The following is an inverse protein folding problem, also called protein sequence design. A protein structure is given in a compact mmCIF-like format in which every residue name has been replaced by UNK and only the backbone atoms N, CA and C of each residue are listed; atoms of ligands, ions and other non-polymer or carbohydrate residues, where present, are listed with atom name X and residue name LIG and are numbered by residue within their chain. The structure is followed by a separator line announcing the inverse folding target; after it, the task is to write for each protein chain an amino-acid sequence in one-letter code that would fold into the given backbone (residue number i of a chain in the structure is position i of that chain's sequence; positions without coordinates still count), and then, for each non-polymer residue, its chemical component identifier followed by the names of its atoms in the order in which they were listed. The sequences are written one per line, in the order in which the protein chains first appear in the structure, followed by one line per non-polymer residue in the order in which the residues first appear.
data_IF_990604837496
#
_entry.id   IF_990604837496
#
_cell.length_a   1.000
_cell.length_b   1.000
_cell.length_c   1.000
_cell.angle_alpha   90.00
_cell.angle_beta   90.00
_cell.angle_gamma   90.00
#
_symmetry.space_group_name_H-M   'P 1'
#
loop_
_entity.id
_entity.type
_entity.pdbx_description
1 polymer ?
#
# COMPACT_ATOMS: atom_id res chain seq x y z
N UNK A 1 1.63 -22.21 5.35
CA UNK A 1 2.07 -21.51 6.31
C UNK A 1 1.35 -20.75 7.60
N UNK A 2 1.84 -20.34 8.38
CA UNK A 2 1.34 -19.65 9.68
C UNK A 2 1.00 -18.18 9.36
N UNK A 3 -0.19 -17.45 8.87
CA UNK A 3 -0.44 -15.92 8.78
C UNK A 3 0.45 -15.35 9.91
N UNK A 4 1.04 -13.77 9.72
CA UNK A 4 1.78 -13.32 10.34
C UNK A 4 1.05 -12.99 11.55
N UNK A 5 1.17 -12.24 12.98
CA UNK A 5 0.16 -11.33 13.91
C UNK A 5 -0.46 -10.01 12.99
N UNK A 6 0.68 -9.43 12.32
CA UNK A 6 0.12 -8.34 11.32
C UNK A 6 -1.08 -8.71 10.50
N UNK A 7 -0.75 -9.64 9.36
CA UNK A 7 -1.78 -10.19 8.50
C UNK A 7 -3.04 -10.91 9.04
N UNK A 8 -2.89 -11.35 10.45
CA UNK A 8 -4.70 -12.08 11.00
C UNK A 8 -5.22 -10.35 11.79
N UNK A 9 -4.22 -9.49 12.28
CA UNK A 9 -5.15 -8.27 12.57
C UNK A 9 -5.32 -7.45 11.17
N UNK A 10 -4.84 -7.14 10.31
CA UNK A 10 -5.43 -6.86 8.78
C UNK A 10 -6.95 -7.32 8.33
N UNK A 11 -6.63 -8.94 8.50
CA UNK A 11 -7.60 -9.70 7.90
C UNK A 11 -8.71 -9.70 8.54
N UNK A 12 -8.94 -9.48 10.29
CA UNK A 12 -9.65 -9.19 11.23
C UNK A 12 -10.46 -7.94 11.36
N UNK A 13 -9.88 -6.88 11.44
CA UNK A 13 -9.86 -5.83 11.00
C UNK A 13 -10.54 -4.38 9.82
N UNK A 14 -9.82 -4.86 8.67
CA UNK A 14 -9.61 -3.93 7.77
C UNK A 14 -10.15 -4.75 6.42
N UNK A 15 -9.72 -6.08 6.51
CA UNK A 15 -10.51 -6.67 5.23
C UNK A 15 -11.90 -6.79 5.04
N UNK A 16 -12.41 -6.84 5.82
CA UNK A 16 -14.01 -6.45 5.80
C UNK A 16 -14.57 -5.84 4.79
N UNK A 17 -13.72 -4.17 5.29
CA UNK A 17 -14.46 -3.08 5.20
C UNK A 17 -13.13 -3.00 3.82
N UNK A 18 -12.30 -3.69 2.74
CA UNK A 18 -11.82 -3.34 1.87
C UNK A 18 -12.77 -4.31 0.74
N UNK A 19 -13.41 -5.78 1.04
CA UNK A 19 -14.08 -6.68 0.34
C UNK A 19 -15.36 -5.67 0.48
N UNK A 20 -16.37 -4.86 1.41
CA UNK A 20 -17.62 -4.00 1.21
C UNK A 20 -17.46 -2.95 0.14
N UNK A 21 -15.96 -2.02 -0.06
CA UNK A 21 -15.34 -1.56 -1.12
C UNK A 21 -15.25 -1.62 -2.84
N UNK A 22 -15.31 -3.08 -2.77
CA UNK A 22 -15.11 -4.02 -4.16
C UNK A 22 -13.33 -4.37 -3.88
N UNK A 23 -12.65 -4.39 -3.04
CA UNK A 23 -11.01 -5.10 -3.51
C UNK A 23 -11.40 -6.57 -3.29
N UNK A 24 -10.39 -6.67 -3.67
CA UNK A 24 -10.64 -8.35 -3.91
C UNK A 24 -8.67 -8.40 -3.43
N UNK A 25 -8.40 -9.07 -2.65
CA UNK A 25 -7.04 -9.61 -2.17
C UNK A 25 -6.12 -10.62 -3.03
N UNK A 26 -5.20 -9.91 -3.27
CA UNK A 26 -4.13 -10.23 -4.62
C UNK A 26 -2.97 -11.19 -3.95
N UNK A 27 -2.77 -12.38 -4.18
CA UNK A 27 -1.39 -12.82 -3.83
C UNK A 27 -0.76 -13.48 -4.90
N UNK A 28 0.66 -12.54 -5.05
CA UNK A 28 1.75 -13.02 -5.84
C UNK A 28 2.59 -13.81 -5.67
N UNK A 29 3.43 -14.43 -6.08
CA UNK A 29 4.34 -15.38 -6.00
C UNK A 29 5.84 -14.90 -6.78
N UNK A 30 6.66 -15.55 -6.41
CA UNK A 30 8.29 -14.99 -6.71
C UNK A 30 9.00 -13.50 -7.13
N UNK A 31 8.05 -12.89 -6.47
CA UNK A 31 8.39 -11.42 -6.71
C UNK A 31 8.73 -10.60 -5.43
N UNK A 32 8.88 -9.61 -4.77
CA UNK A 32 8.59 -8.83 -3.57
C UNK A 32 7.72 -7.62 -4.34
N UNK A 33 6.94 -7.82 -2.78
CA UNK A 33 5.48 -7.21 -3.23
C UNK A 33 5.45 -6.52 -1.40
N UNK A 34 4.29 -5.94 -1.55
CA UNK A 34 3.63 -5.71 0.19
C UNK A 34 3.16 -6.68 0.64
N UNK A 35 3.41 -6.91 1.90
CA UNK A 35 2.46 -8.21 2.61
C UNK A 35 1.79 -8.46 2.66
N UNK A 36 0.69 -7.35 2.27
CA UNK A 36 -0.58 -7.66 2.39
C UNK A 36 -1.44 -6.96 0.98
N UNK A 37 -1.99 -7.00 -0.29
CA UNK A 37 -1.85 -6.35 -1.35
C UNK A 37 -3.71 -7.02 -1.71
N UNK A 38 -4.70 -5.57 -2.04
CA UNK A 38 -5.74 -5.72 -2.57
C UNK A 38 -5.72 -4.84 -3.79
N UNK A 39 -7.09 -5.19 -4.48
CA UNK A 39 -7.03 -4.39 -6.22
C UNK A 39 -8.94 -4.14 -6.20
N UNK A 40 -9.00 -3.17 -6.56
CA UNK A 40 -10.23 -2.70 -6.65
C UNK A 40 -9.81 -2.22 -8.36
N UNK A 41 -10.13 -2.50 -9.71
CA UNK A 41 -10.28 -2.22 -10.62
C UNK A 41 -8.50 -1.38 -10.81
N UNK A 42 -7.96 -0.10 -11.22
CA UNK A 42 -6.59 0.10 -11.10
C UNK A 42 -6.56 0.64 -9.78
N UNK A 43 -7.10 -0.01 -9.04
CA UNK A 43 -7.23 0.96 -7.50
C UNK A 43 -6.13 -0.27 -6.76
N UNK A 44 -4.83 0.38 -5.92
CA UNK A 44 -4.22 -0.73 -4.96
C UNK A 44 -4.00 0.07 -3.71
N UNK A 45 -4.53 -1.23 -2.72
CA UNK A 45 -4.20 -0.84 -1.37
C UNK A 45 -3.31 -2.00 -1.21
N UNK A 46 -2.02 -1.68 -0.56
CA UNK A 46 -0.82 -2.34 -0.47
C UNK A 46 -0.46 -2.02 1.17
N UNK A 47 -0.19 -2.70 1.71
CA UNK A 47 0.82 -3.03 3.65
C UNK A 47 1.86 -3.80 3.85
N UNK A 48 2.73 -3.35 4.48
CA UNK A 48 3.79 -4.49 4.96
C UNK A 48 4.26 -3.62 6.46
N UNK A 49 4.38 -4.46 7.14
CA UNK A 49 4.88 -4.10 8.70
C UNK A 49 5.99 -5.11 8.62
N UNK A 50 7.26 -4.46 9.08
CA UNK A 50 8.68 -5.33 9.13
C UNK A 50 8.68 -4.48 11.07
N UNK A 51 9.17 -5.94 11.86
CA UNK A 51 9.07 -5.40 13.20
C UNK A 51 10.35 -5.21 13.40
N UNK A 52 11.38 -5.83 12.60
CA UNK A 52 12.77 -5.51 12.89
C UNK A 52 12.97 -3.98 12.90
N UNK A 53 12.65 -3.20 12.25
CA UNK A 53 12.71 -1.79 11.89
C UNK A 53 11.89 -1.00 12.30
N UNK A 54 11.04 -1.67 12.82
CA UNK A 54 9.53 -1.22 13.51
C UNK A 54 8.66 -0.10 11.69
N UNK A 55 8.69 -0.37 10.86
CA UNK A 55 8.81 0.29 9.68
C UNK A 55 7.30 -0.53 9.01
N UNK A 56 6.08 0.83 9.19
CA UNK A 56 5.14 0.45 8.77
C UNK A 56 4.63 1.11 7.53
N UNK A 57 4.74 0.28 6.01
CA UNK A 57 4.41 1.10 5.06
C UNK A 57 2.99 0.75 4.57
N UNK A 58 1.79 1.68 4.07
CA UNK A 58 0.86 1.63 4.26
C UNK A 58 0.25 2.53 2.65
N UNK A 59 -0.06 1.78 1.95
CA UNK A 59 -0.39 2.50 0.59
C UNK A 59 -1.52 2.75 -0.17
N UNK A 60 -2.09 3.55 -0.96
CA UNK A 60 -3.22 3.65 -1.64
C UNK A 60 -2.48 4.09 -3.21
N UNK A 61 -2.91 3.57 -4.37
CA UNK A 61 -2.80 4.60 -5.27
C UNK A 61 -2.32 3.28 -6.72
N UNK A 62 -1.43 3.38 -7.34
CA UNK A 62 -1.22 2.53 -8.91
C UNK A 62 0.06 1.51 -8.77
N UNK A 63 -0.32 0.58 -8.78
CA UNK A 63 1.23 -0.43 -8.91
C UNK A 63 1.76 -0.59 -10.11
N UNK A 64 3.07 -0.01 -9.41
CA UNK A 64 4.13 0.18 -10.29
C UNK A 64 5.98 -1.24 -10.28
N UNK A 65 6.03 -1.42 -11.55
CA UNK A 65 6.96 -2.38 -11.29
C UNK A 65 8.42 -1.08 -10.71
N UNK A 66 9.36 -1.72 -9.88
CA UNK A 66 10.23 -0.98 -8.89
C UNK A 66 11.41 -2.21 -9.31
N UNK A 67 12.29 -1.58 -10.02
CA UNK A 67 13.54 -1.90 -10.67
C UNK A 67 14.68 -2.38 -9.40
N UNK A 68 14.62 -3.69 -9.65
CA UNK A 68 15.52 -4.37 -8.23
C UNK A 68 16.32 -5.71 -9.20
N UNK A 69 17.08 -6.63 -7.80
CA UNK A 69 17.44 -7.31 -8.24
C UNK A 69 16.92 -8.45 -8.52
N UNK A 70 15.53 -8.60 -7.96
CA UNK A 70 14.27 -9.54 -8.18
C UNK A 70 13.02 -8.77 -8.36
N UNK A 71 11.83 -9.30 -9.20
CA UNK A 71 10.78 -8.84 -9.76
C UNK A 71 10.04 -8.09 -8.64
N UNK A 72 10.22 -6.46 -8.46
CA UNK A 72 9.19 -5.79 -7.06
C UNK A 72 8.18 -5.15 -7.37
N UNK A 73 7.35 -5.29 -7.39
CA UNK A 73 5.47 -4.49 -6.73
C UNK A 73 6.46 -3.45 -6.11
N UNK A 74 5.36 -2.16 -5.95
CA UNK A 74 5.22 -1.14 -4.88
C UNK A 74 3.72 -0.48 -5.21
N UNK A 75 3.10 -0.29 -4.44
CA UNK A 75 2.12 0.60 -4.89
C UNK A 75 2.56 1.87 -4.47
N UNK A 76 2.02 3.05 -5.84
CA UNK A 76 2.76 4.04 -5.71
C UNK A 76 1.26 4.99 -4.99
N UNK A 77 1.68 5.59 -3.84
CA UNK A 77 0.40 6.44 -3.28
C UNK A 77 0.84 6.48 -1.67
N UNK A 78 1.58 7.30 -0.83
CA UNK A 78 1.43 7.38 0.80
C UNK A 78 0.33 7.28 1.03
N UNK A 79 0.13 6.30 2.25
CA UNK A 79 -1.70 6.96 2.61
C UNK A 79 -1.47 8.11 3.32
N UNK A 80 -0.87 8.37 4.41
CA UNK A 80 -0.87 9.18 4.84
C UNK A 80 -1.17 10.37 4.14
N UNK A 81 -1.47 10.61 2.89
CA UNK A 81 -1.47 11.97 1.48
C UNK A 81 -2.87 11.99 2.11
N UNK A 82 -3.71 11.20 1.91
CA UNK A 82 -4.89 11.11 2.34
C UNK A 82 -6.14 11.28 3.21
N UNK A 83 -5.29 10.72 4.56
CA UNK A 83 -5.38 10.26 5.82
C UNK A 83 -4.44 11.21 6.82
N UNK A 84 -4.39 12.36 7.60
CA UNK A 84 -3.45 12.22 8.07
C UNK A 84 -3.43 12.02 9.57
N UNK A 85 -4.48 11.07 10.53
CA UNK A 85 -4.85 10.01 11.21
C UNK A 85 -3.75 9.24 11.57
N UNK A 86 -3.70 8.82 10.57
CA UNK A 86 -2.12 7.56 10.57
C UNK A 86 -1.02 8.31 11.41
N UNK A 87 -1.11 9.52 10.78
CA UNK A 87 0.09 10.14 11.53
C UNK A 87 0.34 10.63 12.82
N UNK A 88 -0.82 10.57 13.53
CA UNK A 88 -0.94 10.75 15.10
C UNK A 88 -0.98 9.65 16.01
N UNK A 89 -0.93 8.39 15.45
CA UNK A 89 -0.84 7.33 16.17
C UNK A 89 0.96 7.00 16.08
N UNK A 90 1.07 6.16 17.49
CA UNK A 90 2.10 6.25 18.27
C UNK A 90 2.90 4.43 18.02
N UNK A 91 3.69 4.25 18.13
CA UNK A 91 4.16 3.14 17.39
C UNK A 91 4.39 2.41 19.11
N UNK A 92 4.52 3.17 19.76
CA UNK A 92 4.79 3.04 21.37
C UNK A 92 3.85 2.57 21.88
N UNK A 93 2.64 2.42 21.10
CA UNK A 93 0.94 2.23 21.62
C UNK A 93 0.89 0.56 21.99
N UNK A 94 0.24 0.28 23.13
CA UNK A 94 0.18 -1.23 23.39
C UNK A 94 -0.48 -1.91 22.05
N UNK A 95 -1.67 -1.28 21.74
CA UNK A 95 -2.53 -1.65 20.28
C UNK A 95 -2.18 -0.79 19.18
N UNK A 96 -0.63 -0.27 18.51
CA UNK A 96 -0.57 0.60 18.08
C UNK A 96 -1.21 0.22 16.15
N UNK A 97 -0.79 -1.41 16.03
CA UNK A 97 -1.49 -2.02 14.42
C UNK A 97 -2.82 -2.41 14.78
N UNK A 98 -3.36 -2.35 15.47
CA UNK A 98 -4.93 -2.50 15.67
C UNK A 98 -5.51 -1.26 15.42
N UNK A 99 -4.82 0.29 16.18
CA UNK A 99 -5.47 1.12 15.67
C UNK A 99 -5.31 1.52 14.53
N UNK A 100 -3.98 1.75 13.98
CA UNK A 100 -3.96 1.50 12.40
C UNK A 100 -4.45 0.81 11.70
N UNK A 101 -5.14 -0.39 11.88
CA UNK A 101 -5.96 -0.71 11.01
C UNK A 101 -7.65 -0.24 10.92
N UNK A 102 -7.94 0.24 12.13
CA UNK A 102 -9.12 0.58 12.41
C UNK A 102 -8.80 2.08 11.75
N UNK A 103 -7.74 2.79 11.74
CA UNK A 103 -8.18 4.01 11.49
C UNK A 103 -7.83 4.05 9.98
N UNK A 104 -7.68 2.89 9.08
CA UNK A 104 -7.48 2.95 7.92
C UNK A 104 -9.02 2.40 7.76
N UNK A 105 -9.79 1.03 8.34
CA UNK A 105 -10.87 1.04 7.82
C UNK A 105 -12.24 2.21 8.02
N UNK A 106 -12.17 2.83 9.13
CA UNK A 106 -12.84 4.23 8.99
C UNK A 106 -12.47 5.04 8.29
N UNK A 107 -11.49 5.46 7.73
CA UNK A 107 -10.79 6.48 6.79
C UNK A 107 -10.84 5.87 5.18
N UNK A 108 -11.10 4.81 4.63
CA UNK A 108 -10.39 4.26 3.73
C UNK A 108 -11.55 4.83 2.51
N UNK A 109 -12.80 5.01 2.52
CA UNK A 109 -13.88 5.32 1.29
C UNK A 109 -13.78 6.87 1.45
N UNK A 110 -13.29 7.64 2.54
CA UNK A 110 -12.98 9.33 1.99
C UNK A 110 -11.48 9.27 1.28
N UNK A 111 -10.53 8.48 2.14
CA UNK A 111 -9.59 8.46 1.40
C UNK A 111 -9.57 7.67 -0.36
N UNK A 112 -9.84 6.67 -0.56
CA UNK A 112 -10.64 6.44 -2.15
C UNK A 112 -11.09 7.80 -2.96
N UNK A 113 -12.05 8.31 -2.46
CA UNK A 113 -12.45 9.71 -3.34
C UNK A 113 -11.64 10.46 -3.34
N UNK A 114 -11.05 11.25 -2.27
CA UNK A 114 -9.52 11.90 -2.37
C UNK A 114 -8.99 11.61 -3.40
N UNK A 115 -8.49 10.19 -3.30
CA UNK A 115 -7.76 9.49 -4.67
C UNK A 115 -8.24 9.89 -6.02
N UNK A 116 -9.34 9.79 -6.21
CA UNK A 116 -10.16 9.61 -7.57
C UNK A 116 -10.00 11.30 -7.59
N UNK A 117 -10.45 12.22 -7.13
CA UNK A 117 -10.39 13.77 -7.11
C UNK A 117 -8.94 14.67 -7.16
N UNK A 118 -7.77 13.75 -6.70
CA UNK A 118 -6.37 14.57 -6.52
C UNK A 118 -5.28 13.47 -7.35
N UNK A 119 -5.58 12.60 -7.88
CA UNK A 119 -4.53 11.61 -8.25
C UNK A 119 -3.79 12.15 -9.03
N UNK A 120 -4.01 13.08 -10.03
CA UNK A 120 -2.85 13.77 -10.74
C UNK A 120 -2.26 15.12 -10.11
N UNK A 121 -2.37 15.50 -9.04
CA UNK A 121 -1.81 16.34 -8.04
C UNK A 121 -1.06 15.77 -7.43
N UNK A 122 -0.88 14.24 -6.79
CA UNK A 122 -1.05 13.50 -6.22
C UNK A 122 0.75 12.86 -6.97
N UNK A 123 0.13 12.54 -7.61
CA UNK A 123 1.39 11.83 -8.56
C UNK A 123 2.77 12.71 -9.34
N UNK A 124 1.97 14.27 -9.46
CA UNK A 124 2.93 15.17 -9.74
C UNK A 124 3.66 15.52 -8.43
N UNK A 125 3.54 16.12 -7.15
CA UNK A 125 3.71 15.77 -5.98
C UNK A 125 4.81 14.78 -5.78
N UNK A 126 4.63 13.32 -6.32
CA UNK A 126 5.61 12.75 -5.92
C UNK A 126 7.09 12.44 -6.92
N UNK A 127 6.36 13.07 -8.48
CA UNK A 127 8.01 12.68 -9.47
C UNK A 127 8.65 14.99 -8.67
N UNK A 128 8.09 16.10 -8.64
CA UNK A 128 8.17 17.00 -8.60
C UNK A 128 9.11 17.38 -6.76
N UNK A 129 8.75 17.25 -5.71
CA UNK A 129 8.95 17.28 -4.51
C UNK A 129 9.98 16.83 -3.74
N UNK A 130 11.12 15.85 -4.36
CA UNK A 130 11.39 15.33 -3.49
C UNK A 130 12.93 15.35 -3.98
N UNK A 131 13.67 15.34 -2.59
CA UNK A 131 15.50 14.94 -2.34
C UNK A 131 16.03 14.62 -3.05
N UNK A 132 17.04 14.53 -3.05
CA UNK A 132 18.31 13.50 -3.28
C UNK A 132 17.69 12.15 -3.54
N UNK A 133 17.63 11.66 -2.14
CA UNK A 133 17.24 10.24 -2.08
C UNK A 133 16.01 9.83 -2.64
N UNK A 134 15.12 10.50 -3.07
CA UNK A 134 14.21 10.35 -4.14
C UNK A 134 14.25 10.40 -5.47
N UNK A 135 14.77 11.29 -5.95
CA UNK A 135 15.71 10.86 -7.28
C UNK A 135 15.92 9.41 -7.47
N UNK A 136 16.75 8.96 -6.76
CA UNK A 136 17.40 7.13 -6.61
C UNK A 136 15.91 6.58 -6.65
N UNK A 137 14.71 6.79 -5.84
CA UNK A 137 13.64 6.03 -6.51
C UNK A 137 12.98 6.42 -7.10
N UNK A 138 12.74 7.75 -8.04
CA UNK A 138 12.36 7.94 -9.32
C UNK A 138 13.16 7.11 -10.36
N UNK A 139 14.22 6.88 -10.58
CA UNK A 139 15.21 6.62 -11.45
C UNK A 139 14.65 5.20 -11.19
N UNK A 140 14.29 4.20 -10.04
CA UNK A 140 14.26 3.11 -10.10
C UNK A 140 12.24 2.30 -10.06
N UNK A 141 11.69 3.44 -10.25
CA UNK A 141 10.14 3.33 -10.27
C UNK A 141 9.83 3.43 -11.77
N UNK A 142 9.43 1.97 -12.28
CA UNK A 142 9.26 1.49 -13.64
C UNK A 142 7.55 2.17 -14.16
N UNK A 143 7.44 1.25 -15.37
CA UNK A 143 6.16 1.93 -15.46
C UNK A 143 4.74 1.12 -14.36
N UNK A 144 3.96 1.56 -14.67
CA UNK A 144 2.25 1.05 -13.97
C UNK A 144 2.41 -0.39 -14.60
N UNK A 145 1.88 -1.71 -13.81
CA UNK A 145 1.81 -2.60 -13.88
C UNK A 145 0.44 -3.11 -15.23
N UNK A 146 0.82 -3.87 -15.56
CA UNK A 146 -0.35 -4.28 -16.31
C UNK A 146 -1.14 -5.66 -16.10
N UNK A 147 -2.37 -5.89 -16.73
CA UNK A 147 -2.44 -6.98 -15.79
C UNK A 147 -1.88 -8.37 -16.62
N UNK A 148 -1.66 -8.51 -18.33
CA UNK A 148 -0.59 -9.21 -18.45
C UNK A 148 0.30 -9.53 -17.97
N UNK A 149 1.13 -8.47 -17.73
CA UNK A 149 2.66 -9.03 -16.53
C UNK A 149 2.14 -9.26 -15.31
N UNK A 150 1.33 -8.94 -14.87
CA UNK A 150 1.05 -9.50 -13.41
C UNK A 150 0.69 -10.67 -12.88
N UNK A 151 -0.07 -11.17 -14.50
CA UNK A 151 -0.65 -12.52 -14.52
C UNK A 151 0.41 -13.88 -13.95
N UNK A 152 2.05 -13.23 -14.54
CA UNK A 152 2.88 -14.59 -14.70
C UNK A 152 3.41 -14.59 -13.23
N UNK A 153 2.84 -13.93 -12.10
CA UNK A 153 3.10 -13.69 -10.93
C UNK A 153 1.91 -14.26 -9.87
N UNK A 154 0.68 -14.34 -10.28
CA UNK A 154 -0.32 -14.64 -9.48
C UNK A 154 -0.28 -16.21 -8.76
N UNK A 155 -0.62 -16.34 -7.48
CA UNK A 155 -0.15 -17.72 -6.88
C UNK A 155 -1.40 -18.37 -7.27
#
# INVERSE_FOLDING_TARGET
MKKSKYQQIIDRVLRPRLLELGFEQIELKDCMKPEVLYRNENLWFGTSWDWRDRYLEINLGHLHWFKDVMPRFIVLGDYSIYSNEIQKLKESDENYLENVARTIANTIEPAIKTYHEKYEEIVKRYFEERNKYARVFINHLGSEVRDEELSKYRA
#
